data_IF_576325935881
#
_entry.id   IF_576325935881
#
_cell.length_a   1.000
_cell.length_b   1.000
_cell.length_c   1.000
_cell.angle_alpha   90.00
_cell.angle_beta   90.00
_cell.angle_gamma   90.00
#
_symmetry.space_group_name_H-M   'P 1'
#
loop_
_entity.id
_entity.type
_entity.pdbx_description
1 polymer ?
#
# COMPACT_ATOMS: atom_id res chain seq x y z
N UNK A 1 -8.18 -19.85 -77.44
CA UNK A 1 -8.06 -20.55 -76.78
C UNK A 1 -6.95 -20.00 -75.80
N UNK A 2 -7.54 -19.78 -74.85
CA UNK A 2 -6.04 -19.00 -73.66
C UNK A 2 -6.28 -19.82 -71.85
N UNK A 3 -6.58 -20.66 -72.22
CA UNK A 3 -6.38 -21.61 -70.71
C UNK A 3 -4.98 -22.12 -70.41
N UNK A 4 -3.84 -21.87 -70.96
CA UNK A 4 -2.67 -22.54 -70.51
C UNK A 4 -1.83 -21.67 -69.54
N UNK A 5 -1.78 -20.17 -69.87
CA UNK A 5 -1.36 -18.84 -69.45
C UNK A 5 -1.80 -18.79 -67.59
N UNK A 6 -2.58 -18.77 -67.87
CA UNK A 6 -3.51 -18.82 -66.17
C UNK A 6 -2.87 -20.05 -65.42
N UNK A 7 -2.57 -21.16 -65.96
CA UNK A 7 -2.54 -22.45 -64.90
C UNK A 7 -0.75 -22.33 -64.72
N UNK A 8 -0.27 -21.87 -65.51
CA UNK A 8 1.53 -21.76 -65.31
C UNK A 8 1.87 -20.82 -64.30
N UNK A 9 0.90 -19.53 -64.50
CA UNK A 9 0.97 -18.45 -63.53
C UNK A 9 0.41 -18.60 -62.10
N UNK A 10 -0.37 -19.95 -61.99
CA UNK A 10 -1.23 -20.37 -60.89
C UNK A 10 0.13 -21.15 -60.41
N UNK A 11 0.90 -21.90 -61.04
CA UNK A 11 1.91 -22.91 -60.10
C UNK A 11 2.90 -21.77 -59.79
N UNK A 12 3.61 -20.78 -60.67
CA UNK A 12 4.60 -19.52 -60.04
C UNK A 12 4.00 -18.84 -59.16
N UNK A 13 3.20 -18.41 -58.93
CA UNK A 13 2.09 -17.79 -57.84
C UNK A 13 2.33 -18.68 -56.46
N UNK A 14 2.21 -20.08 -56.58
CA UNK A 14 1.89 -20.95 -55.87
C UNK A 14 3.61 -21.15 -55.18
N UNK A 15 4.38 -20.78 -55.90
CA UNK A 15 5.54 -21.36 -55.59
C UNK A 15 6.54 -20.18 -55.29
N UNK A 16 5.92 -19.11 -55.56
CA UNK A 16 6.41 -17.88 -55.05
C UNK A 16 6.20 -17.85 -53.41
N UNK A 17 4.54 -17.86 -53.11
CA UNK A 17 4.10 -17.74 -51.87
C UNK A 17 4.66 -18.88 -50.37
N UNK A 18 4.84 -19.98 -51.24
CA UNK A 18 5.65 -20.78 -50.32
C UNK A 18 7.29 -20.49 -49.64
N UNK A 19 7.87 -19.69 -50.79
CA UNK A 19 9.55 -19.17 -50.40
C UNK A 19 9.00 -18.02 -48.71
N UNK A 20 8.07 -17.08 -49.44
CA UNK A 20 7.26 -16.12 -48.51
C UNK A 20 7.22 -16.75 -47.05
N UNK A 21 6.13 -17.78 -47.26
CA UNK A 21 5.45 -18.72 -45.87
C UNK A 21 6.78 -18.79 -45.11
N UNK A 22 7.58 -19.49 -45.71
CA UNK A 22 9.20 -20.35 -45.00
C UNK A 22 9.95 -19.15 -43.79
N UNK A 23 10.00 -17.72 -44.72
CA UNK A 23 10.54 -16.53 -43.89
C UNK A 23 10.07 -15.90 -42.89
N UNK A 24 8.60 -16.01 -43.22
CA UNK A 24 7.37 -15.53 -42.41
C UNK A 24 7.18 -16.15 -40.98
N UNK A 25 7.26 -17.28 -41.06
CA UNK A 25 7.03 -18.75 -40.19
C UNK A 25 8.36 -18.05 -38.93
N UNK A 26 9.36 -18.32 -39.08
CA UNK A 26 10.76 -17.91 -38.93
C UNK A 26 10.40 -16.64 -38.02
N UNK A 27 10.30 -16.19 -38.62
CA UNK A 27 10.25 -14.73 -37.61
C UNK A 27 8.84 -14.20 -36.61
N UNK A 28 8.10 -14.93 -36.87
CA UNK A 28 6.37 -15.65 -36.15
C UNK A 28 7.01 -16.18 -35.16
N UNK A 29 7.80 -17.05 -35.18
CA UNK A 29 7.90 -18.02 -34.15
C UNK A 29 8.99 -17.16 -33.43
N UNK A 30 9.89 -16.45 -33.70
CA UNK A 30 10.39 -15.48 -32.52
C UNK A 30 9.88 -15.28 -31.55
N UNK A 31 9.21 -13.54 -32.34
CA UNK A 31 7.50 -12.70 -32.13
C UNK A 31 7.19 -13.52 -30.73
N UNK A 32 6.41 -14.78 -30.96
CA UNK A 32 5.86 -15.13 -30.54
C UNK A 32 6.25 -16.01 -29.38
N UNK A 33 7.75 -16.65 -29.30
CA UNK A 33 8.05 -16.80 -27.73
C UNK A 33 8.74 -15.85 -27.50
N UNK A 34 9.00 -14.38 -27.96
CA UNK A 34 9.08 -13.63 -26.71
C UNK A 34 7.83 -13.10 -25.99
N UNK A 35 6.65 -12.90 -27.03
CA UNK A 35 5.49 -12.21 -26.12
C UNK A 35 5.14 -13.26 -25.25
N UNK A 36 5.38 -14.31 -25.40
CA UNK A 36 4.93 -15.70 -24.24
C UNK A 36 5.79 -15.82 -23.26
N UNK A 37 7.32 -15.33 -23.14
CA UNK A 37 8.13 -15.27 -22.45
C UNK A 37 7.92 -13.76 -21.24
N UNK A 38 7.55 -12.70 -21.83
CA UNK A 38 7.48 -11.51 -21.48
C UNK A 38 6.08 -11.55 -20.36
N UNK A 39 5.30 -12.16 -21.45
CA UNK A 39 3.80 -12.41 -20.73
C UNK A 39 3.76 -13.29 -19.23
N UNK A 40 5.00 -14.45 -19.58
CA UNK A 40 5.13 -14.96 -18.45
C UNK A 40 5.53 -14.31 -16.80
N UNK A 41 7.04 -13.42 -17.39
CA UNK A 41 7.75 -12.61 -16.74
C UNK A 41 6.85 -11.90 -15.87
N UNK A 42 5.82 -11.25 -16.61
CA UNK A 42 5.14 -10.35 -16.19
C UNK A 42 4.06 -10.75 -14.76
N UNK A 43 3.46 -12.00 -15.66
CA UNK A 43 2.56 -12.55 -14.32
C UNK A 43 3.03 -13.23 -13.11
N UNK A 44 4.20 -14.10 -13.38
CA UNK A 44 5.24 -14.35 -12.36
C UNK A 44 5.94 -13.26 -11.64
N UNK A 45 6.69 -11.94 -11.80
CA UNK A 45 6.71 -10.97 -11.38
C UNK A 45 5.64 -10.08 -10.45
N UNK A 46 4.55 -10.19 -11.08
CA UNK A 46 3.47 -9.56 -10.75
C UNK A 46 2.54 -10.88 -9.52
N UNK A 47 2.65 -11.64 -9.48
CA UNK A 47 2.66 -12.49 -8.55
C UNK A 47 3.42 -12.56 -7.07
N UNK A 48 4.77 -12.23 -7.51
CA UNK A 48 5.92 -12.22 -6.54
C UNK A 48 6.11 -11.03 -5.65
N UNK A 49 5.17 -9.90 -6.69
CA UNK A 49 5.02 -8.57 -5.83
C UNK A 49 4.13 -8.31 -5.01
N UNK A 50 3.28 -9.21 -5.44
CA UNK A 50 1.78 -9.50 -4.43
C UNK A 50 2.16 -10.35 -3.23
N UNK A 51 2.78 -11.43 -3.42
CA UNK A 51 2.83 -11.64 -2.58
C UNK A 51 4.06 -11.39 -1.19
N UNK A 52 4.87 -10.99 -1.65
CA UNK A 52 5.59 -9.59 -0.84
C UNK A 52 4.73 -8.68 -0.10
N UNK A 53 4.25 -7.46 -1.11
CA UNK A 53 3.41 -6.73 -0.38
C UNK A 53 2.34 -7.67 0.31
N UNK A 54 1.35 -7.88 0.16
CA UNK A 54 0.52 -9.05 0.95
C UNK A 54 1.00 -9.68 1.94
N UNK A 55 2.44 -10.35 1.72
CA UNK A 55 3.18 -10.73 3.43
C UNK A 55 3.57 -9.92 4.09
N UNK A 56 4.17 -8.73 4.23
CA UNK A 56 4.50 -7.44 4.61
C UNK A 56 3.39 -6.72 5.01
N UNK A 57 2.11 -6.85 4.19
CA UNK A 57 1.36 -6.42 5.06
C UNK A 57 0.56 -7.20 5.98
N UNK A 58 0.01 -8.33 6.27
CA UNK A 58 0.04 -9.41 7.16
C UNK A 58 1.31 -9.26 8.47
N UNK A 59 2.02 -9.54 7.68
CA UNK A 59 3.58 -9.55 9.33
C UNK A 59 3.38 -8.32 10.21
N UNK A 60 2.95 -6.71 9.65
CA UNK A 60 2.97 -5.06 10.02
C UNK A 60 1.54 -5.16 10.67
N UNK A 61 0.44 -6.26 10.14
CA UNK A 61 -0.86 -5.95 10.86
C UNK A 61 -0.93 -6.97 11.88
N UNK A 62 -1.05 -8.32 11.45
CA UNK A 62 -1.76 -9.25 12.44
C UNK A 62 -0.25 -10.55 13.28
N UNK A 63 0.62 -10.02 12.21
CA UNK A 63 2.14 -10.82 12.69
C UNK A 63 3.02 -9.72 13.24
N UNK A 64 3.88 -10.61 13.95
CA UNK A 64 4.96 -10.12 15.04
C UNK A 64 5.87 -8.68 14.83
N UNK A 65 5.50 -8.72 13.61
CA UNK A 65 5.80 -6.80 13.44
C UNK A 65 4.56 -6.03 13.59
N UNK A 66 3.77 -6.58 14.29
CA UNK A 66 2.42 -5.83 14.50
C UNK A 66 3.12 -4.73 15.88
N UNK A 67 2.54 -3.30 15.55
CA UNK A 67 2.96 -2.31 16.56
C UNK A 67 2.22 -2.58 17.89
N UNK A 68 2.86 -2.31 19.30
CA UNK A 68 2.06 -3.12 20.35
C UNK A 68 1.11 -2.05 20.56
N UNK A 69 -0.50 -2.36 21.37
CA UNK A 69 -1.61 -1.38 21.31
C UNK A 69 -0.90 -0.54 22.08
N UNK A 70 -1.62 0.41 22.00
CA UNK A 70 -1.64 1.74 22.94
C UNK A 70 -2.58 1.51 24.44
N UNK A 71 -2.25 1.10 25.56
CA UNK A 71 -3.08 1.06 26.60
C UNK A 71 -4.07 2.40 26.64
N UNK A 72 -5.79 1.79 27.00
CA UNK A 72 -6.84 2.40 26.78
C UNK A 72 -6.57 2.85 28.43
N UNK A 73 -7.27 4.36 28.37
CA UNK A 73 -7.03 4.84 29.74
C UNK A 73 -8.51 4.51 30.80
N UNK A 74 -7.87 3.63 32.16
CA UNK A 74 -8.51 3.31 32.67
C UNK A 74 -9.61 4.11 33.30
N UNK A 75 -10.69 3.91 33.32
CA UNK A 75 -11.57 5.08 34.74
C UNK A 75 -11.31 5.39 35.64
N UNK A 76 -11.06 6.58 35.95
CA UNK A 76 -10.47 6.88 37.64
C UNK A 76 -12.09 6.55 38.48
N UNK A 77 -11.72 5.86 39.65
CA UNK A 77 -12.24 5.75 40.52
C UNK A 77 -13.09 7.33 40.98
N UNK A 78 -14.24 7.09 41.19
CA UNK A 78 -15.02 8.50 41.36
C UNK A 78 -14.89 8.69 43.16
N UNK A 79 -14.48 9.59 43.73
CA UNK A 79 -14.17 9.84 44.79
C UNK A 79 -15.65 9.39 45.43
N UNK A 80 -16.09 8.96 46.86
CA UNK A 80 -16.75 8.55 47.65
C UNK A 80 -16.51 9.54 48.54
N UNK A 81 -18.09 10.18 48.63
CA UNK A 81 -18.10 11.57 49.42
C UNK A 81 -17.86 10.85 50.96
N UNK A 82 -16.68 11.98 51.59
CA UNK A 82 -16.52 11.58 53.38
C UNK A 82 -18.21 12.17 53.80
N UNK A 83 -18.67 10.91 55.09
CA UNK A 83 -19.31 11.61 55.62
C UNK A 83 -19.65 12.68 56.12
N UNK A 84 -20.06 13.48 56.14
CA UNK A 84 -20.20 15.33 56.84
C UNK A 84 -20.36 14.93 58.60
N UNK A 85 -19.90 15.20 59.41
CA UNK A 85 -20.32 15.48 60.29
C UNK A 85 -20.80 16.72 60.62
N UNK A 86 -21.87 16.64 60.92
CA UNK A 86 -22.54 17.97 61.76
C UNK A 86 -21.80 18.76 62.85
N UNK A 87 -21.01 19.45 62.49
CA UNK A 87 -20.45 20.15 63.74
C UNK A 87 -19.07 19.83 63.90
N UNK A 88 -18.30 19.68 62.84
CA UNK A 88 -16.59 19.08 63.06
C UNK A 88 -16.60 20.96 62.78
N UNK A 89 -14.84 21.97 63.23
CA UNK A 89 -14.32 22.19 63.28
C UNK A 89 -13.99 22.56 61.69
N UNK A 90 -14.49 24.04 61.42
CA UNK A 90 -14.20 24.06 59.49
C UNK A 90 -12.67 24.45 59.55
N UNK A 91 -11.49 23.58 59.06
CA UNK A 91 -10.08 24.00 59.18
C UNK A 91 -10.40 25.26 58.49
N UNK A 92 -9.49 26.37 59.86
CA UNK A 92 -9.19 27.50 59.19
C UNK A 92 -8.63 28.08 58.11
N UNK A 93 -8.88 28.29 56.87
CA UNK A 93 -7.74 28.85 55.69
C UNK A 93 -6.60 29.80 56.65
N UNK A 94 -5.40 29.16 56.69
CA UNK A 94 -4.53 29.93 57.10
C UNK A 94 -4.19 30.92 55.99
N UNK A 95 -4.21 32.12 56.96
CA UNK A 95 -4.56 33.51 55.82
C UNK A 95 -2.64 33.61 55.01
N UNK A 96 -2.69 33.40 53.34
CA UNK A 96 -1.18 33.74 52.89
C UNK A 96 -0.91 35.18 53.42
N UNK A 97 0.15 35.00 53.78
CA UNK A 97 1.01 36.13 53.73
C UNK A 97 1.15 36.88 52.40
N UNK A 98 0.58 38.35 52.55
CA UNK A 98 0.88 39.41 51.91
C UNK A 98 0.74 39.59 50.47
N UNK A 99 -0.08 40.28 49.69
CA UNK A 99 -0.09 41.12 48.67
C UNK A 99 1.23 41.27 48.42
N UNK A 100 1.77 40.91 47.37
CA UNK A 100 2.79 41.71 46.39
C UNK A 100 1.76 42.22 44.83
N UNK A 101 1.36 43.21 45.20
CA UNK A 101 0.99 43.74 43.79
C UNK A 101 1.89 43.18 42.46
N UNK A 102 1.32 43.34 41.71
CA UNK A 102 2.21 42.72 40.14
C UNK A 102 2.62 43.59 40.14
N UNK A 103 4.29 43.56 39.41
CA UNK A 103 5.20 44.52 38.71
C UNK A 103 5.26 43.95 37.28
N UNK A 104 4.67 44.53 36.61
CA UNK A 104 4.85 44.39 34.75
C UNK A 104 5.98 44.37 34.68
N UNK A 105 6.88 44.09 33.82
CA UNK A 105 7.88 43.59 33.05
C UNK A 105 7.70 44.04 31.80
N UNK A 106 8.15 45.10 32.05
CA UNK A 106 7.81 46.12 30.38
C UNK A 106 8.82 45.43 29.01
N UNK A 107 8.25 45.03 28.05
CA UNK A 107 9.20 44.77 27.27
C UNK A 107 9.36 45.57 26.08
N UNK A 108 10.88 45.70 26.05
CA UNK A 108 11.26 46.43 24.69
C UNK A 108 12.93 46.43 24.90
N UNK A 109 13.17 46.45 23.07
CA UNK A 109 12.71 46.17 21.56
C UNK A 109 13.42 45.42 21.20
#
# INVERSE_FOLDING_TARGET
MATGAGKKQSREAKERTRLYRARQEFHDGLIARRRRDNLVAGLAGGILILAIVGGQTLYYTAGPGAPTPTPSPSATPTPTPEPTIPGAPQPSASPAPGGATPSPTPTAP
#
